data_IF_982495151058
#
_entry.id   IF_982495151058
#
_cell.length_a   1.000
_cell.length_b   1.000
_cell.length_c   1.000
_cell.angle_alpha   90.00
_cell.angle_beta   90.00
_cell.angle_gamma   90.00
#
_symmetry.space_group_name_H-M   'P 1'
#
loop_
_entity.id
_entity.type
_entity.pdbx_description
1 polymer ?
#
# COMPACT_ATOMS: atom_id res chain seq x y z
N UNK A 1 2.72 -4.23 18.99
CA UNK A 1 2.68 -4.05 17.90
C UNK A 1 1.44 -4.85 16.92
N UNK A 2 0.87 -4.13 16.15
CA UNK A 2 -0.27 -5.01 15.26
C UNK A 2 0.59 -5.95 14.16
N UNK A 3 0.07 -7.35 13.62
CA UNK A 3 0.39 -7.95 12.75
C UNK A 3 -0.82 -8.25 12.00
N UNK A 4 -0.28 -9.15 10.76
CA UNK A 4 -1.31 -9.75 10.11
C UNK A 4 -0.37 -10.43 9.10
N UNK A 5 -1.05 -11.64 8.62
CA UNK A 5 -0.44 -12.58 7.42
C UNK A 5 -0.85 -12.52 6.07
N UNK A 6 0.65 -12.08 5.45
CA UNK A 6 0.34 -11.76 3.74
C UNK A 6 0.98 -13.06 3.13
N UNK A 7 -0.03 -13.42 2.09
CA UNK A 7 1.10 -14.58 1.50
C UNK A 7 2.08 -14.09 0.51
N UNK A 8 3.44 -14.52 0.18
CA UNK A 8 4.38 -14.31 -0.30
C UNK A 8 4.76 -15.52 -1.62
N UNK A 9 4.15 -15.34 -3.02
CA UNK A 9 4.19 -16.30 -3.95
C UNK A 9 5.68 -16.95 -3.96
N UNK A 10 7.15 -16.09 -3.84
CA UNK A 10 8.14 -16.83 -3.41
C UNK A 10 8.35 -18.05 -3.18
N UNK A 11 7.87 -18.04 -1.77
CA UNK A 11 7.91 -18.95 -0.51
C UNK A 11 6.98 -19.74 -0.66
N UNK A 12 5.55 -19.70 -1.09
CA UNK A 12 4.43 -20.41 -1.14
C UNK A 12 3.89 -20.83 0.04
N UNK A 13 3.52 -19.30 0.76
CA UNK A 13 3.35 -19.50 2.24
C UNK A 13 2.84 -17.96 2.75
N UNK A 14 2.18 -17.96 3.83
CA UNK A 14 1.69 -16.87 4.30
C UNK A 14 2.83 -16.56 5.54
N UNK A 15 3.38 -15.21 5.78
CA UNK A 15 4.20 -14.49 6.54
C UNK A 15 3.41 -13.55 7.69
N UNK A 16 4.20 -13.59 8.51
CA UNK A 16 3.61 -12.52 9.88
C UNK A 16 4.24 -11.27 9.33
N UNK A 17 3.56 -10.39 9.05
CA UNK A 17 4.20 -9.02 8.96
C UNK A 17 3.62 -7.88 9.79
N UNK A 18 4.70 -7.14 10.16
CA UNK A 18 4.06 -5.88 11.04
C UNK A 18 3.27 -5.09 10.13
N UNK A 19 1.83 -4.78 11.11
CA UNK A 19 0.40 -3.54 10.39
C UNK A 19 1.26 -1.93 10.85
N UNK A 20 1.99 -1.30 9.70
CA UNK A 20 2.05 0.35 9.73
C UNK A 20 0.96 1.17 10.06
N UNK A 21 -0.30 0.40 9.20
CA UNK A 21 -0.98 1.52 8.88
C UNK A 21 -2.26 0.72 7.97
N UNK A 22 -3.81 1.65 7.97
CA UNK A 22 -4.27 1.08 6.65
C UNK A 22 -5.01 2.21 6.09
N UNK A 23 -4.84 2.26 4.98
CA UNK A 23 -5.00 3.91 4.33
C UNK A 23 -6.04 3.12 3.06
N UNK A 24 -6.62 4.24 2.60
CA UNK A 24 -8.00 3.90 1.58
C UNK A 24 -7.01 4.95 0.48
N UNK A 25 -7.23 4.26 -0.81
CA UNK A 25 -6.98 4.37 -2.34
C UNK A 25 -7.82 4.91 -2.67
N UNK A 26 -7.33 6.06 -3.01
CA UNK A 26 -8.70 7.40 -3.96
C UNK A 26 -7.99 7.41 -5.52
N UNK A 27 -8.62 7.11 -6.29
CA UNK A 27 -8.18 6.70 -7.90
C UNK A 27 -8.68 5.89 -8.81
N UNK A 28 -8.50 5.99 -9.92
CA UNK A 28 -8.75 5.06 -10.94
C UNK A 28 -8.19 3.60 -10.40
N UNK A 29 -9.55 2.48 -10.79
CA UNK A 29 -8.49 1.30 -10.60
C UNK A 29 -8.04 0.98 -11.80
N UNK A 30 -6.89 -0.08 -11.03
CA UNK A 30 -6.33 -0.71 -12.16
C UNK A 30 -5.32 -2.01 -11.72
N UNK A 31 -5.14 -2.72 -12.11
CA UNK A 31 -4.39 -4.30 -11.91
C UNK A 31 -5.89 -5.40 -12.23
N UNK A 32 -5.20 -6.20 -12.58
CA UNK A 32 -6.57 -7.25 -12.57
C UNK A 32 -6.77 -7.80 -11.16
N UNK A 33 -5.85 -7.58 -10.25
CA UNK A 33 -5.22 -7.68 -8.85
C UNK A 33 -4.48 -6.29 -8.41
N UNK A 34 -4.91 -5.30 -8.26
CA UNK A 34 -4.02 -4.14 -8.27
C UNK A 34 -5.14 -3.61 -7.23
N UNK A 35 -4.96 -1.88 -7.77
CA UNK A 35 -5.18 -0.96 -5.98
C UNK A 35 -7.08 -0.57 -7.00
N UNK A 36 -8.35 -0.78 -6.02
CA UNK A 36 -9.17 -0.24 -6.62
C UNK A 36 -9.78 0.53 -5.62
N UNK A 37 -10.55 1.67 -6.43
CA UNK A 37 -11.05 2.48 -5.66
C UNK A 37 -11.82 2.79 -4.77
N UNK A 38 -11.36 3.68 -3.70
CA UNK A 38 -12.07 3.36 -2.35
C UNK A 38 -12.03 2.38 -1.57
N UNK A 39 -11.18 1.12 -1.72
CA UNK A 39 -10.83 0.27 -1.06
C UNK A 39 -9.87 0.65 -0.08
N UNK A 40 -10.51 -0.23 1.28
CA UNK A 40 -9.31 0.16 2.51
C UNK A 40 -7.89 -1.01 2.26
N UNK A 41 -6.59 -0.57 2.61
CA UNK A 41 -5.34 -1.52 2.64
C UNK A 41 -4.65 -1.35 3.56
N UNK A 42 -4.03 -2.55 3.57
CA UNK A 42 -2.51 -3.21 4.74
C UNK A 42 -1.41 -2.26 4.29
N UNK A 43 -1.15 -1.50 5.19
CA UNK A 43 0.09 -1.25 4.93
C UNK A 43 1.41 -1.59 5.83
N UNK A 44 2.18 -2.56 5.12
CA UNK A 44 2.78 -2.71 6.29
C UNK A 44 4.48 -3.05 5.99
N UNK A 45 4.85 -1.71 5.44
CA UNK A 45 6.00 -1.14 5.24
C UNK A 45 6.20 0.11 4.61
N UNK A 46 7.34 0.96 5.03
CA UNK A 46 7.81 2.11 4.18
C UNK A 46 9.00 2.08 3.50
N UNK A 47 9.56 2.39 2.31
CA UNK A 47 10.61 2.34 1.97
C UNK A 47 10.88 3.79 1.01
N UNK A 48 10.92 5.09 1.55
CA UNK A 48 11.38 5.68 1.20
C UNK A 48 11.11 6.61 -0.20
N UNK A 49 9.57 6.97 0.19
CA UNK A 49 8.57 7.59 -1.09
C UNK A 49 8.06 6.62 -1.32
N UNK A 50 7.78 5.26 -1.08
CA UNK A 50 7.27 4.12 -1.28
C UNK A 50 6.51 3.44 -0.08
N UNK A 51 5.41 3.23 -0.35
CA UNK A 51 4.83 2.38 0.77
C UNK A 51 4.46 0.97 -0.04
N UNK A 52 4.54 -0.32 1.18
CA UNK A 52 4.12 -1.62 0.94
C UNK A 52 2.87 -1.83 1.59
N UNK A 53 2.27 -2.22 0.42
CA UNK A 53 0.54 -2.16 0.31
C UNK A 53 0.32 -3.87 0.08
N UNK A 54 -0.20 -4.34 1.23
CA UNK A 54 -1.16 -5.50 0.39
C UNK A 54 -2.48 -5.16 -0.09
N UNK A 55 -2.10 -5.45 -1.33
CA UNK A 55 -3.25 -4.86 -2.73
C UNK A 55 -4.38 -6.22 -2.71
N UNK A 56 -5.19 -5.99 -4.13
CA UNK A 56 -5.88 -6.49 -4.43
C UNK A 56 -5.16 -8.35 -4.47
N UNK A 57 -4.40 -8.09 -4.89
CA UNK A 57 -3.32 -9.92 -5.16
C UNK A 57 -3.33 -10.36 -3.54
N UNK A 58 -3.76 -9.77 -2.63
CA UNK A 58 -3.03 -10.60 -1.53
C UNK A 58 -1.84 -10.74 -1.03
N UNK A 59 -1.08 -10.21 -1.69
CA UNK A 59 0.46 -9.94 -1.96
C UNK A 59 0.61 -8.50 -1.44
N UNK A 60 1.91 -8.42 -1.23
CA UNK A 60 2.62 -6.76 -0.96
C UNK A 60 3.43 -6.48 -1.69
N UNK A 61 2.94 -5.12 -2.08
CA UNK A 61 3.73 -4.50 -3.32
C UNK A 61 4.09 -3.12 -3.13
N UNK A 62 5.08 -2.43 -3.22
CA UNK A 62 6.20 -1.03 -3.27
C UNK A 62 4.72 -0.17 -4.61
N UNK A 63 4.16 0.89 -3.69
CA UNK A 63 3.94 2.10 -4.24
C UNK A 63 3.78 3.25 -3.98
N UNK A 64 3.58 4.51 -4.65
CA UNK A 64 4.45 5.61 -4.26
C UNK A 64 3.58 6.17 -3.77
N UNK A 65 4.21 6.66 -2.44
CA UNK A 65 3.55 7.85 -1.73
C UNK A 65 2.72 9.36 -1.93
N UNK A 66 2.78 9.88 -3.18
CA UNK A 66 2.46 10.78 -3.52
C UNK A 66 1.28 10.49 -3.96
N UNK A 67 1.91 9.69 -5.47
CA UNK A 67 0.61 9.50 -6.58
C UNK A 67 0.78 7.69 -6.78
N UNK A 68 0.53 7.22 -6.17
CA UNK A 68 -0.20 5.84 -6.83
C UNK A 68 -0.54 5.27 -7.39
N UNK A 69 -0.11 4.66 -8.87
CA UNK A 69 -0.46 4.34 -10.03
C UNK A 69 0.35 3.02 -10.32
N UNK A 70 -0.64 2.57 -11.20
CA UNK A 70 -0.13 1.23 -12.02
C UNK A 70 1.50 1.55 -12.63
N UNK A 71 2.04 1.05 -13.14
CA UNK A 71 3.44 1.09 -13.43
C UNK A 71 3.49 1.75 -15.23
N UNK A 72 2.49 0.89 -15.57
CA UNK A 72 2.33 1.08 -17.43
C UNK A 72 1.34 1.88 -17.79
N UNK A 73 0.81 3.15 -16.78
CA UNK A 73 -0.21 3.83 -17.19
C UNK A 73 0.73 5.15 -16.57
N UNK A 74 1.03 5.28 -18.36
CA UNK A 74 2.06 6.76 -18.27
C UNK A 74 1.27 8.33 -18.04
N UNK A 75 -0.38 7.91 -18.27
CA UNK A 75 -1.15 9.06 -18.71
C UNK A 75 -1.87 9.81 -17.42
N UNK A 76 -2.21 8.19 -16.75
CA UNK A 76 -3.03 8.84 -15.26
C UNK A 76 -2.01 9.47 -14.02
N UNK A 77 -2.06 10.64 -13.74
CA UNK A 77 -1.18 11.42 -12.65
C UNK A 77 -1.07 10.63 -11.30
N UNK A 78 -2.03 9.69 -11.05
CA UNK A 78 -1.82 8.92 -9.88
C UNK A 78 -3.19 9.29 -9.12
N UNK A 79 -3.37 8.52 -8.02
CA UNK A 79 -4.25 8.79 -6.77
C UNK A 79 -3.62 9.47 -5.76
N UNK A 80 -4.48 9.41 -4.84
CA UNK A 80 -3.69 9.57 -2.87
C UNK A 80 -4.12 8.72 -2.39
N UNK A 81 -3.42 8.85 -1.38
CA UNK A 81 -3.83 7.64 0.21
C UNK A 81 -4.58 9.13 0.72
N UNK A 82 -5.80 7.96 1.45
CA UNK A 82 -6.74 8.84 2.21
C UNK A 82 -5.84 7.97 4.03
N UNK A 83 -5.54 8.55 4.98
CA UNK A 83 -5.19 7.98 6.38
C UNK A 83 -6.92 7.04 6.77
N UNK A 84 -6.51 5.94 7.22
CA UNK A 84 -7.59 5.02 7.84
C UNK A 84 -7.64 5.02 9.30
N UNK A 85 -5.91 4.16 9.44
CA UNK A 85 -5.73 4.07 10.74
C UNK A 85 -4.26 4.13 10.61
N UNK A 86 -3.22 4.50 11.90
CA UNK A 86 -1.95 4.65 12.10
C UNK A 86 -1.53 3.51 13.10
N UNK A 87 -0.35 2.88 13.01
CA UNK A 87 -0.12 1.58 13.92
C UNK A 87 1.53 1.83 14.17
N UNK A 88 1.87 2.58 13.54
CA UNK A 88 3.87 2.78 13.29
C UNK A 88 4.23 4.03 13.07
N UNK A 89 4.98 5.09 13.66
CA UNK A 89 5.05 6.53 13.37
C UNK A 89 5.97 6.20 12.09
N UNK A 90 6.68 5.41 11.39
CA UNK A 90 7.27 5.81 10.22
C UNK A 90 6.19 5.58 9.28
N UNK A 91 4.90 5.25 9.17
CA UNK A 91 4.20 5.64 8.51
C UNK A 91 3.62 6.92 8.53
N UNK A 92 3.25 7.50 9.67
CA UNK A 92 3.36 8.94 9.53
C UNK A 92 4.63 9.92 9.06
N UNK A 93 5.79 9.80 9.38
CA UNK A 93 6.68 10.46 8.82
C UNK A 93 6.95 10.29 7.28
N UNK A 94 6.71 9.33 6.45
CA UNK A 94 6.78 9.00 5.43
C UNK A 94 5.24 10.15 4.80
N UNK A 95 4.42 9.81 5.17
CA UNK A 95 3.26 10.84 4.52
C UNK A 95 3.40 12.08 4.79
N UNK A 96 4.02 12.60 5.88
CA UNK A 96 4.12 13.65 6.04
C UNK A 96 5.41 14.57 5.12
N UNK A 97 5.95 13.09 4.65
CA UNK A 97 7.89 13.93 3.75
C UNK A 97 7.29 13.80 2.29
N UNK A 98 6.52 12.98 1.94
CA UNK A 98 6.37 12.44 0.55
C UNK A 98 4.69 12.10 -0.18
N UNK A 99 3.63 12.51 0.88
CA UNK A 99 2.22 12.27 0.59
C UNK A 99 1.80 12.93 0.04
#
# INVERSE_FOLDING_TARGET
>A
MKTIMVYQCELDKEIKMELYGKLRYIGKSFGVDGLTNNQVYDCVGVDSGMLRIVDDSEEDYLYPTARPKAAYDHEYEGGRWEVVEIYNDALRKELELYG
#
